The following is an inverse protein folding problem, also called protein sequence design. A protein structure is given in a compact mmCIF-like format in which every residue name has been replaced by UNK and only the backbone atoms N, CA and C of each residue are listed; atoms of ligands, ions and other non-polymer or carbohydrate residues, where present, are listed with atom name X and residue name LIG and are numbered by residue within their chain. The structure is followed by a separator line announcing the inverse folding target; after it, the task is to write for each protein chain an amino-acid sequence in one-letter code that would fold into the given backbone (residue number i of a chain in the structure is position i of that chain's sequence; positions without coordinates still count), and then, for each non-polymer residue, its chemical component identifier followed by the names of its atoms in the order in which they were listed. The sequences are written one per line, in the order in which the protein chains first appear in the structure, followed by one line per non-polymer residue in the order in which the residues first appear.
data_IF_952816943028
#
_entry.id   IF_952816943028
#
_cell.length_a   1.000
_cell.length_b   1.000
_cell.length_c   1.000
_cell.angle_alpha   90.00
_cell.angle_beta   90.00
_cell.angle_gamma   90.00
#
_symmetry.space_group_name_H-M   'P 1'
#
loop_
_entity.id
_entity.type
_entity.pdbx_description
1 polymer ?
#
# COMPACT_ATOMS: atom_id res chain seq x y z
N UNK A 1 39.72 60.67 -28.01
CA UNK A 1 38.82 61.02 -29.11
C UNK A 1 37.94 60.09 -28.95
N UNK A 2 37.04 61.60 -28.67
CA UNK A 2 35.77 61.81 -27.42
C UNK A 2 34.68 62.08 -28.04
N UNK A 3 34.31 62.24 -29.39
CA UNK A 3 33.29 63.13 -30.15
C UNK A 3 32.31 62.34 -30.90
N UNK A 4 32.66 60.77 -30.97
CA UNK A 4 31.68 59.76 -32.27
C UNK A 4 30.16 59.32 -31.32
N UNK A 5 30.55 59.70 -29.87
CA UNK A 5 29.55 58.86 -29.11
C UNK A 5 27.83 60.30 -29.31
N UNK A 6 27.83 61.05 -29.64
CA UNK A 6 26.90 61.87 -29.57
C UNK A 6 26.14 62.06 -30.53
N UNK A 7 26.26 61.64 -31.76
CA UNK A 7 25.10 61.63 -32.90
C UNK A 7 24.68 60.24 -32.98
N UNK A 8 25.10 59.40 -32.36
CA UNK A 8 24.43 58.10 -32.39
C UNK A 8 23.01 58.07 -31.32
N UNK A 9 22.90 58.56 -30.33
CA UNK A 9 22.25 58.77 -29.72
C UNK A 9 21.04 59.06 -29.95
N UNK A 10 20.66 60.55 -30.60
CA UNK A 10 19.88 61.11 -31.24
C UNK A 10 18.95 60.83 -32.00
N UNK A 11 19.25 59.87 -32.76
CA UNK A 11 18.82 58.54 -34.00
C UNK A 11 17.89 57.81 -33.56
N UNK A 12 17.93 57.34 -32.45
CA UNK A 12 17.27 55.80 -31.66
C UNK A 12 15.67 56.03 -31.45
N UNK A 13 15.87 57.98 -31.73
CA UNK A 13 14.10 58.45 -30.77
C UNK A 13 13.64 58.57 -32.00
N UNK A 14 13.54 58.12 -33.07
CA UNK A 14 12.47 58.52 -34.30
C UNK A 14 12.33 57.23 -35.50
N UNK A 15 12.46 56.38 -34.44
CA UNK A 15 12.09 54.73 -35.67
C UNK A 15 10.84 54.77 -34.40
N UNK A 16 9.67 54.98 -34.98
CA UNK A 16 8.62 53.96 -34.28
C UNK A 16 8.75 52.73 -35.30
N UNK A 17 9.54 51.79 -34.40
CA UNK A 17 9.04 50.61 -35.21
C UNK A 17 8.27 49.97 -34.34
N UNK A 18 6.39 50.02 -34.81
CA UNK A 18 5.36 49.60 -34.57
C UNK A 18 5.33 48.30 -35.84
N UNK A 19 6.15 47.51 -36.00
CA UNK A 19 6.50 46.87 -36.85
C UNK A 19 5.05 45.58 -36.24
N UNK A 20 3.55 46.42 -36.63
CA UNK A 20 2.42 45.05 -36.16
C UNK A 20 2.65 44.00 -37.44
N UNK A 21 3.30 43.11 -36.62
CA UNK A 21 2.90 41.38 -37.22
C UNK A 21 1.92 40.77 -38.41
N UNK A 22 2.23 41.02 -39.72
CA UNK A 22 0.92 40.81 -40.54
C UNK A 22 0.43 39.98 -39.76
N UNK A 23 -0.99 39.70 -40.14
CA UNK A 23 -2.19 38.92 -39.39
C UNK A 23 -1.89 37.44 -39.29
N UNK A 24 -1.74 36.72 -40.56
CA UNK A 24 -1.23 35.86 -41.10
C UNK A 24 0.18 34.84 -40.48
N UNK A 25 0.85 35.90 -40.07
CA UNK A 25 2.33 35.35 -38.92
C UNK A 25 1.78 35.54 -37.76
N UNK A 26 1.04 35.87 -36.60
CA UNK A 26 0.66 35.98 -36.07
C UNK A 26 -1.02 34.68 -35.80
N UNK A 27 -1.51 34.50 -36.51
CA UNK A 27 -2.22 33.45 -36.59
C UNK A 27 -1.46 31.76 -36.94
N UNK A 28 -0.49 31.92 -37.62
CA UNK A 28 0.23 30.95 -37.93
C UNK A 28 0.99 30.18 -36.80
N UNK A 29 1.72 31.35 -35.76
CA UNK A 29 2.57 31.11 -34.39
C UNK A 29 1.28 30.67 -33.27
N UNK A 30 0.22 30.94 -33.18
CA UNK A 30 -0.73 30.96 -32.60
C UNK A 30 -1.07 29.13 -32.53
N UNK A 31 -1.75 28.89 -34.23
CA UNK A 31 -2.04 27.54 -34.14
C UNK A 31 -0.53 26.43 -34.25
N UNK A 32 0.37 27.32 -34.23
CA UNK A 32 1.60 26.18 -33.66
C UNK A 32 1.42 25.72 -32.01
N UNK A 33 1.29 26.95 -31.39
CA UNK A 33 1.40 26.92 -30.13
C UNK A 33 0.29 26.28 -29.81
N UNK A 34 -1.41 26.14 -30.46
CA UNK A 34 -2.46 25.58 -29.68
C UNK A 34 -2.13 23.84 -30.77
N UNK A 35 -1.35 23.28 -31.82
CA UNK A 35 -0.59 22.54 -31.79
C UNK A 35 -0.28 22.13 -30.71
N UNK A 36 1.11 22.49 -30.58
CA UNK A 36 2.19 21.88 -29.87
C UNK A 36 1.79 22.08 -28.58
N UNK A 37 0.27 22.57 -28.00
CA UNK A 37 -0.17 21.99 -26.22
C UNK A 37 -1.41 21.25 -26.78
N UNK A 38 -1.75 21.39 -27.86
CA UNK A 38 -2.68 19.82 -28.21
C UNK A 38 -1.74 18.44 -28.23
N UNK A 39 -0.41 18.62 -28.83
CA UNK A 39 0.54 17.49 -29.07
C UNK A 39 1.10 17.11 -27.51
N UNK A 40 1.22 18.10 -26.74
CA UNK A 40 1.93 18.07 -25.48
C UNK A 40 0.91 17.56 -24.74
N UNK A 41 -0.59 18.24 -24.64
CA UNK A 41 -1.91 17.33 -23.90
C UNK A 41 -1.92 15.97 -24.25
N UNK A 42 -1.69 15.69 -25.72
CA UNK A 42 -1.74 14.01 -26.12
C UNK A 42 -0.67 13.27 -26.05
N UNK A 43 0.32 14.16 -25.53
CA UNK A 43 2.21 13.14 -25.71
C UNK A 43 1.76 13.13 -23.69
N UNK A 44 1.36 14.29 -23.02
CA UNK A 44 1.49 13.62 -21.74
C UNK A 44 0.23 12.96 -21.09
N UNK A 45 -0.80 12.45 -21.80
CA UNK A 45 -1.69 11.64 -20.93
C UNK A 45 -1.66 10.11 -21.44
N UNK A 46 -0.11 9.70 -21.58
CA UNK A 46 0.20 8.14 -21.88
C UNK A 46 1.23 8.05 -21.05
N UNK A 47 1.47 8.87 -20.39
CA UNK A 47 2.65 8.01 -19.02
C UNK A 47 1.83 7.51 -17.86
N UNK A 48 1.01 6.86 -18.58
CA UNK A 48 0.34 5.61 -17.92
C UNK A 48 1.21 5.02 -16.97
N UNK A 49 1.22 4.60 -15.48
CA UNK A 49 1.98 3.73 -14.48
C UNK A 49 1.87 2.69 -15.02
N UNK A 50 2.93 1.53 -14.92
CA UNK A 50 2.57 0.37 -16.18
C UNK A 50 1.04 -0.28 -15.65
N UNK A 51 0.21 -0.48 -16.10
CA UNK A 51 -1.16 -1.13 -15.78
C UNK A 51 -0.69 -2.17 -15.62
N UNK A 52 -0.74 -2.84 -14.40
CA UNK A 52 -1.12 -4.69 -14.12
C UNK A 52 -1.09 -5.41 -15.27
N UNK A 53 -0.78 -6.69 -15.37
CA UNK A 53 -0.83 -7.30 -16.43
C UNK A 53 -2.30 -7.73 -16.55
N UNK A 54 -2.77 -8.10 -17.88
CA UNK A 54 -4.48 -8.74 -17.52
C UNK A 54 -3.94 -10.10 -16.83
N UNK A 55 -3.18 -10.95 -16.75
CA UNK A 55 -2.67 -11.89 -15.92
C UNK A 55 -2.71 -12.03 -14.55
N UNK A 56 -1.78 -11.32 -14.61
CA UNK A 56 -1.66 -10.43 -13.08
C UNK A 56 -3.05 -10.41 -12.44
N UNK A 57 -3.87 -9.17 -13.18
CA UNK A 57 -4.88 -9.13 -12.14
C UNK A 57 -5.64 -10.47 -12.06
N UNK A 58 -5.76 -11.02 -13.67
CA UNK A 58 -6.75 -12.76 -13.18
C UNK A 58 -6.13 -13.28 -11.95
N UNK A 59 -5.09 -13.73 -11.73
CA UNK A 59 -4.45 -14.06 -10.55
C UNK A 59 -4.45 -13.19 -9.19
N UNK A 60 -4.65 -12.49 -9.14
CA UNK A 60 -5.14 -11.58 -7.55
C UNK A 60 -6.86 -11.78 -7.20
N UNK A 61 -7.51 -11.61 -8.91
CA UNK A 61 -9.21 -11.86 -8.91
C UNK A 61 -9.29 -13.63 -7.92
N UNK A 62 -8.73 -14.50 -8.91
CA UNK A 62 -8.72 -15.83 -8.56
C UNK A 62 -8.32 -15.91 -7.07
N UNK A 63 -6.66 -15.34 -6.49
CA UNK A 63 -6.79 -15.44 -4.77
C UNK A 63 -7.54 -14.82 -4.02
N UNK A 64 -8.30 -13.77 -4.59
CA UNK A 64 -9.19 -13.15 -3.31
C UNK A 64 -10.55 -14.40 -3.65
N UNK A 65 -11.45 -14.71 -4.43
CA UNK A 65 -11.97 -15.49 -4.56
C UNK A 65 -11.72 -16.95 -3.60
N UNK A 66 -10.36 -17.35 -3.60
CA UNK A 66 -10.09 -18.08 -2.68
C UNK A 66 -9.88 -18.20 -1.45
N UNK A 67 -9.72 -17.08 -1.10
CA UNK A 67 -9.64 -16.33 0.36
C UNK A 67 -11.17 -16.28 1.06
N UNK A 68 -12.28 -15.29 0.18
CA UNK A 68 -13.53 -15.96 0.38
C UNK A 68 -14.22 -16.78 0.70
N UNK A 69 -13.72 -17.67 -0.36
CA UNK A 69 -14.42 -19.46 0.12
C UNK A 69 -13.57 -20.06 1.07
N UNK A 70 -12.55 -19.60 1.73
CA UNK A 70 -11.89 -20.20 3.03
C UNK A 70 -12.41 -19.92 4.10
N UNK A 71 -12.68 -18.37 3.95
CA UNK A 71 -13.41 -17.72 5.29
C UNK A 71 -14.65 -18.17 5.47
N UNK A 72 -15.43 -18.54 4.24
CA UNK A 72 -16.90 -19.30 4.24
C UNK A 72 -16.74 -20.30 4.92
N UNK A 73 -15.60 -21.38 4.60
CA UNK A 73 -15.73 -22.37 4.88
C UNK A 73 -15.13 -22.94 6.33
N UNK A 74 -13.95 -21.66 6.84
CA UNK A 74 -13.89 -22.10 8.29
C UNK A 74 -14.41 -21.22 9.05
N UNK A 75 -15.23 -20.07 9.07
CA UNK A 75 -16.07 -19.55 10.37
C UNK A 75 -16.85 -20.56 10.75
N UNK A 76 -17.48 -21.18 10.02
CA UNK A 76 -18.84 -22.31 10.93
C UNK A 76 -18.00 -23.58 11.80
N UNK A 77 -16.78 -23.40 11.71
CA UNK A 77 -15.38 -24.13 12.83
C UNK A 77 -14.92 -22.66 13.66
N UNK A 78 -14.64 -22.02 13.53
CA UNK A 78 -14.08 -21.22 14.01
C UNK A 78 -15.02 -20.41 15.39
N UNK A 79 -16.34 -20.36 14.74
CA UNK A 79 -17.61 -20.07 15.66
C UNK A 79 -17.97 -21.10 16.46
N UNK A 80 -17.92 -22.46 16.47
CA UNK A 80 -17.37 -23.68 17.50
C UNK A 80 -15.99 -23.57 18.73
N UNK A 81 -15.49 -22.74 18.27
CA UNK A 81 -14.04 -22.18 18.98
C UNK A 81 -12.81 -23.50 18.70
N UNK A 82 -12.91 -23.60 17.60
CA UNK A 82 -11.44 -24.22 17.12
C UNK A 82 -10.94 -23.52 17.06
N UNK A 83 -9.76 -23.78 18.04
CA UNK A 83 -8.63 -22.81 18.14
C UNK A 83 -7.93 -22.98 16.85
N UNK A 84 -7.48 -23.93 16.11
CA UNK A 84 -6.73 -24.03 14.64
C UNK A 84 -7.88 -23.12 13.93
N UNK A 85 -8.68 -23.51 13.65
CA UNK A 85 -9.50 -22.68 12.76
C UNK A 85 -9.76 -21.44 13.28
N UNK A 86 -9.96 -20.75 14.25
CA UNK A 86 -9.44 -19.58 14.49
C UNK A 86 -8.35 -18.90 14.23
N UNK A 87 -7.18 -19.46 14.02
CA UNK A 87 -6.40 -19.33 13.90
C UNK A 87 -5.84 -19.48 12.13
N UNK A 88 -6.35 -20.04 11.70
CA UNK A 88 -6.49 -20.22 9.83
C UNK A 88 -7.47 -18.98 9.29
N UNK A 89 -8.20 -18.59 9.85
CA UNK A 89 -9.55 -17.69 9.47
C UNK A 89 -8.74 -16.29 10.40
N UNK A 90 -7.74 -15.94 11.23
CA UNK A 90 -7.14 -15.04 11.64
C UNK A 90 -6.23 -14.57 10.22
N UNK A 91 -5.61 -15.54 10.14
CA UNK A 91 -4.30 -15.68 9.00
C UNK A 91 -4.80 -15.26 7.83
N UNK A 92 -5.79 -15.67 6.72
CA UNK A 92 -6.35 -15.34 6.09
C UNK A 92 -6.84 -13.65 5.78
N UNK A 93 -7.83 -13.36 6.95
CA UNK A 93 -7.68 -11.98 7.37
C UNK A 93 -6.59 -10.97 7.18
N UNK A 94 -5.51 -11.11 8.25
CA UNK A 94 -4.61 -10.36 7.88
C UNK A 94 -3.40 -10.62 6.55
N UNK A 95 -3.56 -12.06 5.86
CA UNK A 95 -2.79 -12.12 4.45
C UNK A 95 -3.74 -11.10 3.25
N UNK A 96 -4.81 -11.57 3.33
CA UNK A 96 -5.38 -10.71 2.51
C UNK A 96 -5.47 -9.08 2.90
N UNK A 97 -5.31 -8.69 4.19
CA UNK A 97 -5.09 -7.30 4.50
C UNK A 97 -3.81 -6.85 4.48
N UNK A 98 -3.46 -7.48 3.98
CA UNK A 98 -1.99 -7.01 3.80
C UNK A 98 -1.45 -6.86 2.51
N UNK A 99 -1.67 -7.69 1.36
CA UNK A 99 -1.65 -6.95 0.22
C UNK A 99 -2.78 -6.33 -0.16
N UNK A 100 -3.66 -5.92 0.05
CA UNK A 100 -4.91 -5.01 -0.28
C UNK A 100 -4.72 -3.79 0.65
N UNK A 101 -4.05 -3.32 1.54
CA UNK A 101 -4.03 -2.19 2.08
C UNK A 101 -3.69 -0.79 1.44
N UNK A 102 -3.82 0.11 1.73
CA UNK A 102 -3.97 1.49 0.78
C UNK A 102 -2.47 1.62 1.41
N UNK A 103 -1.40 1.49 -0.01
CA UNK A 103 0.06 1.89 0.55
C UNK A 103 0.77 0.47 0.15
N UNK A 104 0.11 -0.60 0.49
CA UNK A 104 0.82 -1.98 -0.89
C UNK A 104 1.28 -2.15 -2.53
N UNK A 105 1.45 -2.64 -2.62
CA UNK A 105 2.06 -3.17 -4.52
C UNK A 105 1.14 -2.56 -5.37
N UNK A 106 -0.20 -2.46 -4.81
CA UNK A 106 -1.77 -2.01 -5.49
C UNK A 106 -2.29 -0.99 -4.77
N UNK A 107 -1.58 0.29 -4.20
CA UNK A 107 -1.88 0.86 -3.46
C UNK A 107 -1.99 2.07 -4.43
N UNK A 108 -1.01 2.40 -5.39
CA UNK A 108 -1.44 3.13 -7.62
C UNK A 108 -2.30 2.31 -8.23
N UNK A 109 -3.10 1.46 -8.09
CA UNK A 109 -4.38 0.91 -8.24
C UNK A 109 -5.65 1.54 -8.43
N UNK A 110 -5.53 2.45 -7.11
CA UNK A 110 -6.77 3.26 -6.71
C UNK A 110 -7.75 2.05 -6.99
N UNK A 111 -8.21 1.45 -5.66
CA UNK A 111 -9.57 0.50 -5.76
C UNK A 111 -10.21 0.44 -6.91
N UNK A 112 -9.63 -0.58 -7.65
CA UNK A 112 -10.03 -1.09 -8.71
C UNK A 112 -11.46 -1.52 -8.75
N UNK A 113 -12.29 -0.83 -9.24
CA UNK A 113 -13.67 -0.89 -9.40
C UNK A 113 -14.38 -2.54 -8.84
N UNK A 114 -13.83 -3.25 -9.73
CA UNK A 114 -14.35 -4.41 -10.14
C UNK A 114 -13.96 -5.36 -9.15
N UNK A 115 -13.17 -5.22 -7.83
CA UNK A 115 -12.52 -6.16 -6.86
C UNK A 115 -13.14 -5.62 -5.58
N UNK A 116 -13.70 -6.43 -4.94
CA UNK A 116 -14.63 -6.58 -3.69
C UNK A 116 -13.66 -6.83 -2.48
N UNK A 117 -13.02 -5.67 -1.51
CA UNK A 117 -11.88 -6.37 -0.54
C UNK A 117 -12.38 -6.51 0.79
N UNK A 118 -13.63 -5.86 1.05
CA UNK A 118 -14.42 -5.46 2.20
C UNK A 118 -14.31 -6.68 2.95
N UNK A 119 -14.13 -7.97 3.14
CA UNK A 119 -13.96 -8.89 3.86
C UNK A 119 -12.75 -8.95 4.41
N UNK A 120 -11.69 -8.67 3.92
CA UNK A 120 -10.28 -8.35 4.21
C UNK A 120 -10.08 -6.88 5.45
N UNK A 121 -10.16 -7.86 6.56
CA UNK A 121 -10.43 -6.74 7.48
C UNK A 121 -9.34 -7.27 8.64
N UNK A 122 -7.97 -6.22 9.06
CA UNK A 122 -6.97 -6.39 9.76
C UNK A 122 -7.70 -6.74 11.42
N UNK A 123 -8.78 -5.84 11.71
CA UNK A 123 -9.47 -5.62 13.33
C UNK A 123 -9.84 -7.05 13.54
N UNK A 124 -10.39 -7.72 12.36
CA UNK A 124 -11.08 -9.38 12.18
C UNK A 124 -9.43 -9.89 12.38
N UNK A 125 -8.37 -9.93 11.34
CA UNK A 125 -7.02 -10.84 11.78
C UNK A 125 -7.47 -10.85 13.63
N UNK A 126 -6.84 -9.39 13.87
CA UNK A 126 -6.68 -9.33 15.89
C UNK A 126 -7.54 -10.11 16.25
N UNK A 127 -8.89 -9.88 16.09
CA UNK A 127 -9.89 -10.57 17.00
C UNK A 127 -9.91 -12.03 16.79
N UNK A 128 -9.64 -12.93 15.61
CA UNK A 128 -9.57 -13.94 15.84
C UNK A 128 -8.22 -15.17 16.31
N UNK A 129 -7.17 -13.94 15.75
CA UNK A 129 -5.29 -14.23 17.16
C UNK A 129 -5.55 -14.10 18.21
N UNK A 130 -6.45 -13.37 18.73
CA UNK A 130 -6.89 -13.33 20.17
C UNK A 130 -7.89 -14.76 20.62
N UNK A 131 -8.67 -14.55 20.23
CA UNK A 131 -10.03 -16.12 20.26
C UNK A 131 -8.85 -16.96 20.46
N UNK A 132 -8.21 -17.34 18.96
CA UNK A 132 -7.65 -18.51 19.01
C UNK A 132 -6.19 -18.38 19.97
N UNK A 133 -5.67 -17.35 20.70
CA UNK A 133 -4.61 -17.40 21.70
C UNK A 133 -5.20 -18.06 23.38
N UNK A 134 -6.53 -17.11 23.34
CA UNK A 134 -7.44 -17.35 24.61
C UNK A 134 -7.76 -18.90 24.70
N UNK A 135 -8.08 -19.69 23.36
CA UNK A 135 -8.14 -21.40 23.25
C UNK A 135 -6.72 -21.94 23.08
N UNK A 136 -5.43 -21.27 23.26
CA UNK A 136 -4.71 -21.64 23.49
C UNK A 136 -3.20 -22.65 22.46
N UNK A 137 -3.73 -21.73 21.10
CA UNK A 137 -3.07 -21.82 20.34
C UNK A 137 -1.63 -21.35 20.04
N UNK A 138 -1.08 -22.41 20.60
CA UNK A 138 0.27 -21.55 20.61
C UNK A 138 1.02 -21.01 19.29
N UNK A 139 0.72 -20.86 18.39
CA UNK A 139 1.07 -19.89 17.04
C UNK A 139 0.08 -18.81 17.08
N UNK A 140 -0.89 -18.54 17.73
CA UNK A 140 -1.58 -17.23 17.97
C UNK A 140 -1.09 -16.71 19.00
N UNK A 141 -1.00 -17.19 20.13
CA UNK A 141 -0.30 -16.74 20.97
C UNK A 141 1.11 -15.54 20.95
N UNK A 142 1.84 -16.33 20.01
CA UNK A 142 3.26 -15.60 19.22
C UNK A 142 2.62 -15.04 18.34
N UNK A 143 1.95 -14.88 17.64
CA UNK A 143 1.46 -13.50 17.02
C UNK A 143 0.28 -12.84 17.64
N UNK A 144 -0.15 -12.92 18.87
CA UNK A 144 -0.37 -11.85 19.95
C UNK A 144 0.99 -11.16 20.44
N UNK A 145 1.80 -11.98 21.00
CA UNK A 145 3.15 -11.06 21.17
C UNK A 145 4.07 -10.01 20.00
N UNK A 146 3.79 -10.67 18.59
CA UNK A 146 3.85 -9.98 17.78
C UNK A 146 2.98 -8.56 17.01
N UNK A 147 1.49 -8.77 17.78
CA UNK A 147 1.17 -7.81 17.27
C UNK A 147 1.18 -6.62 18.09
N UNK A 148 1.13 -6.86 19.90
CA UNK A 148 2.11 -5.73 20.97
C UNK A 148 3.47 -5.33 20.82
N UNK A 149 3.87 -5.88 20.05
CA UNK A 149 5.81 -5.82 19.95
C UNK A 149 6.00 -4.37 18.76
N UNK A 150 5.31 -4.59 17.18
CA UNK A 150 5.58 -3.92 16.43
C UNK A 150 4.75 -3.39 15.19
N UNK A 151 3.09 -3.67 15.90
CA UNK A 151 1.84 -3.58 15.43
C UNK A 151 1.65 -2.25 15.25
N UNK A 152 0.96 -1.58 13.93
CA UNK A 152 0.14 -0.45 13.75
C UNK A 152 -1.30 -0.57 14.41
N UNK A 153 -1.69 -2.03 14.56
CA UNK A 153 -3.03 -2.23 14.28
C UNK A 153 -3.54 -2.28 16.35
N UNK A 154 -2.29 -2.15 17.10
CA UNK A 154 -2.26 -2.11 18.42
C UNK A 154 -1.56 -0.90 19.06
N UNK A 155 -1.71 -0.48 20.16
CA UNK A 155 -0.85 0.13 20.85
C UNK A 155 0.45 -0.80 20.83
N UNK A 156 1.70 -0.64 20.64
CA UNK A 156 2.94 -1.48 21.07
C UNK A 156 2.57 -0.85 22.73
N UNK A 157 2.66 -2.20 23.16
CA UNK A 157 3.12 -2.82 24.42
C UNK A 157 4.07 -3.89 24.81
N UNK A 158 4.67 -3.62 25.18
CA UNK A 158 6.02 -4.48 25.59
C UNK A 158 5.85 -5.81 26.68
N UNK A 159 5.00 -5.58 27.67
CA UNK A 159 4.42 -6.25 29.04
C UNK A 159 3.47 -7.25 28.39
N UNK A 160 2.04 -6.70 27.27
CA UNK A 160 1.66 -7.36 26.58
C UNK A 160 2.42 -8.27 26.23
N UNK A 161 3.02 -8.23 25.37
CA UNK A 161 3.84 -8.94 24.21
C UNK A 161 4.66 -10.48 24.72
N UNK A 162 5.97 -9.47 26.18
CA UNK A 162 6.21 -10.33 26.84
C UNK A 162 5.32 -11.33 27.40
N UNK A 163 4.05 -10.79 28.20
CA UNK A 163 3.04 -12.31 28.76
C UNK A 163 2.99 -13.00 27.73
N UNK A 164 2.94 -12.70 26.16
CA UNK A 164 2.01 -13.80 25.02
C UNK A 164 2.90 -14.68 24.66
N UNK A 165 4.37 -14.09 24.59
CA UNK A 165 5.59 -14.64 24.61
C UNK A 165 5.74 -15.67 25.40
N UNK A 166 6.13 -15.58 26.61
CA UNK A 166 5.69 -16.76 27.78
C UNK A 166 5.09 -17.30 27.81
N UNK A 167 3.85 -17.34 27.45
CA UNK A 167 2.58 -18.19 27.49
C UNK A 167 3.28 -19.24 26.34
N UNK A 168 3.03 -18.59 25.19
CA UNK A 168 3.25 -19.75 23.68
C UNK A 168 5.08 -20.19 23.86
N UNK A 169 5.62 -19.96 25.05
CA UNK A 169 6.82 -21.38 25.28
C UNK A 169 6.22 -21.62 26.60
N UNK A 170 5.45 -21.65 27.00
CA UNK A 170 5.05 -22.28 28.87
C UNK A 170 4.55 -24.02 28.17
N UNK A 171 4.21 -23.38 26.96
CA UNK A 171 3.57 -25.19 26.47
C UNK A 171 4.14 -26.47 26.92
N UNK A 172 4.08 -27.16 27.68
CA UNK A 172 4.64 -28.12 27.98
C UNK A 172 4.58 -29.37 26.96
N UNK A 173 5.00 -29.99 26.25
CA UNK A 173 5.21 -30.94 25.45
C UNK A 173 4.40 -30.71 24.13
N UNK A 174 3.97 -28.97 23.57
CA UNK A 174 4.36 -29.10 22.12
C UNK A 174 5.70 -28.42 22.15
N UNK A 175 6.99 -28.26 22.19
CA UNK A 175 8.32 -27.97 22.16
C UNK A 175 8.08 -28.14 20.39
N UNK A 176 8.03 -27.39 19.65
CA UNK A 176 8.56 -27.16 18.64
C UNK A 176 10.06 -26.18 19.14
N UNK A 177 11.32 -27.18 18.78
CA UNK A 177 12.02 -26.54 18.65
C UNK A 177 12.41 -24.98 18.29
N UNK A 178 11.89 -25.30 16.82
CA UNK A 178 12.19 -23.80 16.14
C UNK A 178 11.49 -22.75 16.49
N UNK A 179 10.20 -22.81 16.97
CA UNK A 179 9.02 -21.83 16.61
C UNK A 179 9.64 -21.10 18.15
N UNK A 180 10.28 -22.18 19.30
CA UNK A 180 10.31 -22.22 20.59
C UNK A 180 11.63 -20.89 20.76
N UNK A 181 12.56 -21.48 19.88
CA UNK A 181 13.30 -20.55 19.51
C UNK A 181 13.83 -19.13 19.25
N UNK A 182 12.81 -19.22 18.19
CA UNK A 182 12.32 -17.73 17.61
C UNK A 182 11.73 -16.81 18.34
N UNK A 183 10.33 -17.61 19.31
CA UNK A 183 9.58 -16.80 20.50
C UNK A 183 10.61 -16.08 21.82
N UNK A 184 11.53 -17.19 21.57
CA UNK A 184 12.39 -17.26 22.95
C UNK A 184 13.45 -15.56 22.57
N UNK A 185 13.90 -15.97 21.10
CA UNK A 185 14.75 -14.65 21.00
C UNK A 185 13.72 -13.46 20.72
N UNK A 186 12.65 -13.06 20.70
CA UNK A 186 11.81 -12.07 20.36
C UNK A 186 11.17 -11.94 21.88
N UNK A 187 11.26 -12.52 23.00
CA UNK A 187 10.87 -11.86 24.28
C UNK A 187 12.59 -12.02 24.79
N UNK A 188 13.25 -12.00 24.42
CA UNK A 188 15.05 -11.62 24.55
C UNK A 188 15.49 -10.80 24.48
N UNK A 189 14.32 -9.69 23.16
CA UNK A 189 14.49 -8.28 22.54
C UNK A 189 13.88 -7.51 23.45
N UNK A 190 13.34 -8.08 24.24
CA UNK A 190 11.83 -7.12 24.41
C UNK A 190 11.89 -6.81 26.11
N UNK A 191 12.97 -7.65 27.06
CA UNK A 191 13.38 -7.35 28.47
C UNK A 191 14.76 -7.00 28.41
#
# INVERSE_FOLDING_TARGET
MFQITRRAVNDISARKVQRAFPAWIVTKYFLLCVAVLFLSRNAFSQETLPSISENDRQALTQSIKDHEEQIKALTPQAERGEARAEYQLADIYNTCARYYYPGGRDAELGHSPKIDYSHCNKKKAVYWYQKSAESGDKIAESRMGDLYDYSDLLKTNYEKASYWYTKAVSHKGQKDSKEDGLILSKLAAIL
#
